data_IF_773526424610
#
_entry.id   IF_773526424610
#
_cell.length_a   1.000
_cell.length_b   1.000
_cell.length_c   1.000
_cell.angle_alpha   90.00
_cell.angle_beta   90.00
_cell.angle_gamma   90.00
#
_symmetry.space_group_name_H-M   'P 1'
#
loop_
_entity.id
_entity.type
_entity.pdbx_description
1 polymer ?
#
# COMPACT_ATOMS: atom_id res chain seq x y z
N UNK A 1 38.17 1.14 -3.57
CA UNK A 1 37.03 2.39 -2.94
C UNK A 1 36.09 1.69 -3.60
N UNK A 2 35.52 0.85 -4.52
CA UNK A 2 33.89 0.57 -4.88
C UNK A 2 34.09 -0.70 -4.08
N UNK A 3 35.10 -1.00 -3.45
CA UNK A 3 34.77 -2.70 -2.56
C UNK A 3 34.39 -2.38 -1.41
N UNK A 4 34.86 -1.20 -0.28
CA UNK A 4 34.59 -0.94 1.26
C UNK A 4 32.99 -0.70 1.01
N UNK A 5 32.61 0.18 -0.42
CA UNK A 5 30.95 -0.02 -0.44
C UNK A 5 30.48 -0.95 -0.46
N UNK A 6 30.69 -2.03 -1.56
CA UNK A 6 30.04 -3.54 -0.86
C UNK A 6 29.93 -4.01 0.48
N UNK A 7 31.34 -3.69 0.82
CA UNK A 7 31.80 -4.96 2.27
C UNK A 7 30.78 -4.08 3.26
N UNK A 8 29.81 -2.91 3.23
CA UNK A 8 28.96 -2.25 4.04
C UNK A 8 27.53 -2.20 3.65
N UNK A 9 27.37 -2.21 2.30
CA UNK A 9 26.22 -2.73 1.77
C UNK A 9 25.93 -3.73 2.01
N UNK A 10 26.77 -4.86 2.24
CA UNK A 10 26.32 -6.26 2.23
C UNK A 10 26.36 -6.90 4.09
N UNK A 11 26.07 -5.69 4.99
CA UNK A 11 26.11 -5.70 6.65
C UNK A 11 24.95 -6.28 6.56
N UNK A 12 24.81 -7.75 6.91
CA UNK A 12 23.66 -8.48 7.63
C UNK A 12 23.27 -7.58 9.26
N UNK A 13 21.96 -6.98 8.81
CA UNK A 13 21.15 -6.49 10.05
C UNK A 13 20.68 -7.29 11.01
N UNK A 14 20.42 -8.39 10.30
CA UNK A 14 19.43 -9.36 11.78
C UNK A 14 19.48 -10.86 10.75
N UNK A 15 20.51 -11.60 11.48
CA UNK A 15 20.62 -13.32 11.69
C UNK A 15 19.62 -13.93 12.34
N UNK A 16 18.83 -13.63 11.72
CA UNK A 16 17.76 -14.59 12.25
C UNK A 16 17.76 -16.23 10.70
N UNK A 17 18.06 -17.10 10.78
CA UNK A 17 18.24 -18.51 10.05
C UNK A 17 17.23 -18.46 9.13
N UNK A 18 16.03 -17.00 8.50
CA UNK A 18 15.63 -17.27 7.60
C UNK A 18 15.04 -15.66 6.54
N UNK A 19 15.27 -14.98 7.01
CA UNK A 19 15.13 -13.75 6.44
C UNK A 19 16.16 -12.61 6.36
N UNK A 20 17.02 -12.76 5.22
CA UNK A 20 18.10 -11.91 4.53
C UNK A 20 17.55 -10.38 4.68
N UNK A 21 17.26 -9.83 5.96
CA UNK A 21 16.88 -8.42 5.33
C UNK A 21 18.51 -7.37 5.45
N UNK A 22 18.80 -6.83 4.52
CA UNK A 22 19.76 -6.19 4.58
C UNK A 22 19.75 -4.89 4.01
N UNK A 23 21.01 -3.99 4.59
CA UNK A 23 20.63 -2.70 4.39
C UNK A 23 20.42 -1.92 2.92
N UNK A 24 20.67 -3.12 2.08
CA UNK A 24 19.99 -2.52 0.39
C UNK A 24 18.52 -2.93 0.39
N UNK A 25 17.72 -3.23 1.39
CA UNK A 25 16.38 -3.49 1.39
C UNK A 25 15.98 -2.63 1.49
N UNK A 26 16.52 -2.13 3.22
CA UNK A 26 15.71 -0.84 3.63
C UNK A 26 16.09 0.68 2.75
N UNK A 27 17.34 0.66 1.80
CA UNK A 27 17.12 1.72 0.90
C UNK A 27 16.20 1.16 -0.49
N UNK A 28 15.97 0.32 -0.67
CA UNK A 28 15.03 -0.41 -1.64
C UNK A 28 13.79 0.48 -1.10
N UNK A 29 13.38 -0.24 0.11
CA UNK A 29 12.41 0.40 0.84
C UNK A 29 11.75 2.04 0.74
N UNK A 30 13.11 2.80 1.10
CA UNK A 30 13.14 3.90 1.04
C UNK A 30 12.72 4.86 -0.25
N UNK A 31 12.90 3.98 -1.65
CA UNK A 31 13.38 4.25 -2.98
C UNK A 31 11.72 3.94 -3.34
N UNK A 32 11.73 3.47 -2.94
CA UNK A 32 10.00 2.54 -3.25
C UNK A 32 8.92 3.00 -2.75
N UNK A 33 9.01 3.96 -1.36
CA UNK A 33 7.78 4.82 -0.93
C UNK A 33 8.18 6.28 -1.80
N UNK A 34 9.07 6.80 -1.76
CA UNK A 34 9.68 7.82 -2.44
C UNK A 34 8.50 7.90 -4.20
N UNK A 35 9.23 6.34 -4.70
CA UNK A 35 8.76 6.56 -6.04
C UNK A 35 7.13 6.52 -6.12
N UNK A 36 6.46 5.82 -5.38
CA UNK A 36 5.03 5.40 -5.29
C UNK A 36 4.55 6.86 -4.88
N UNK A 37 5.18 7.69 -4.21
CA UNK A 37 4.43 8.66 -3.39
C UNK A 37 4.28 10.19 -4.87
N UNK A 38 5.25 10.04 -5.31
CA UNK A 38 5.37 10.38 -6.59
C UNK A 38 4.23 9.96 -7.92
N UNK A 39 4.16 8.60 -7.91
CA UNK A 39 2.65 8.37 -8.51
C UNK A 39 1.92 8.86 -8.25
N UNK A 40 1.20 8.23 -7.35
CA UNK A 40 0.39 8.71 -6.48
C UNK A 40 0.14 10.09 -6.12
N UNK A 41 0.89 11.11 -6.37
CA UNK A 41 0.65 12.39 -6.72
C UNK A 41 0.14 12.80 -8.12
N UNK A 42 0.90 12.28 -9.41
CA UNK A 42 0.35 12.68 -10.12
C UNK A 42 -0.84 12.28 -10.95
N UNK A 43 -1.24 10.84 -9.86
CA UNK A 43 -2.77 10.48 -10.15
C UNK A 43 -3.38 11.59 -9.83
N UNK A 44 -3.31 12.14 -8.64
CA UNK A 44 -3.85 12.73 -7.70
C UNK A 44 -4.38 14.05 -8.78
N UNK A 45 -3.36 14.26 -9.09
CA UNK A 45 -3.50 15.74 -9.66
C UNK A 45 -4.54 15.68 -11.04
N UNK A 46 -3.90 14.42 -11.39
CA UNK A 46 -4.81 14.21 -12.61
C UNK A 46 -6.40 13.94 -12.53
N UNK A 47 -6.96 13.54 -11.31
CA UNK A 47 -7.97 12.93 -11.14
C UNK A 47 -8.85 14.55 -10.35
N UNK A 48 -7.97 14.90 -9.40
CA UNK A 48 -8.83 16.44 -9.12
C UNK A 48 -9.01 17.32 -9.99
N UNK A 49 -8.46 17.37 -10.58
CA UNK A 49 -8.96 18.52 -12.01
C UNK A 49 -10.31 18.36 -12.55
N UNK A 50 -10.17 17.00 -13.12
CA UNK A 50 -11.87 16.37 -13.49
C UNK A 50 -12.99 16.78 -12.42
N UNK A 51 -12.58 17.24 -11.09
CA UNK A 51 -13.68 17.33 -10.39
C UNK A 51 -14.34 18.60 -9.74
N UNK A 52 -15.92 19.13 -10.09
CA UNK A 52 -15.93 19.78 -9.17
C UNK A 52 -15.31 20.96 -8.47
N UNK A 53 -15.56 21.96 -8.04
CA UNK A 53 -14.80 23.03 -6.85
C UNK A 53 -15.66 22.49 -5.47
N UNK A 54 -16.90 21.85 -5.85
CA UNK A 54 -17.76 21.52 -4.63
C UNK A 54 -17.66 20.07 -3.80
N UNK A 55 -16.97 19.29 -4.91
CA UNK A 55 -16.54 17.92 -4.52
C UNK A 55 -15.23 17.67 -3.95
N UNK A 56 -14.26 18.59 -4.39
CA UNK A 56 -13.19 18.16 -3.95
C UNK A 56 -12.46 18.08 -2.89
N UNK A 57 -13.56 18.75 -2.09
CA UNK A 57 -13.13 18.29 -0.23
C UNK A 57 -13.39 16.83 0.26
N UNK A 58 -14.24 16.39 -0.52
CA UNK A 58 -14.94 14.55 -0.63
C UNK A 58 -14.13 14.38 -1.12
N UNK A 59 -14.05 14.76 -2.33
CA UNK A 59 -12.25 13.55 -2.96
C UNK A 59 -10.82 13.71 -3.03
N UNK A 60 -10.67 14.79 -1.54
CA UNK A 60 -9.60 14.45 -0.93
C UNK A 60 -8.94 13.85 0.20
N UNK A 61 -10.46 13.42 0.83
CA UNK A 61 -10.86 12.19 1.74
C UNK A 61 -10.28 11.03 1.03
N UNK A 62 -11.25 10.72 0.34
CA UNK A 62 -11.33 9.46 -0.12
C UNK A 62 -10.11 9.00 -0.65
N UNK A 63 -9.36 10.20 -1.77
CA UNK A 63 -7.83 10.02 -2.18
C UNK A 63 -7.03 9.32 -0.84
N UNK A 64 -7.39 10.33 -0.14
CA UNK A 64 -6.42 10.20 1.25
C UNK A 64 -6.39 8.86 1.63
N UNK A 65 -7.74 7.96 1.59
CA UNK A 65 -7.90 6.87 2.36
C UNK A 65 -7.48 5.78 1.10
N UNK A 66 -7.05 5.79 0.08
CA UNK A 66 -6.42 4.99 -0.73
C UNK A 66 -5.20 5.30 -0.93
N UNK A 67 -4.42 6.46 -0.93
CA UNK A 67 -2.98 6.56 -0.41
C UNK A 67 -2.42 5.96 0.43
N UNK A 68 -3.53 6.02 1.83
CA UNK A 68 -2.66 4.80 2.80
C UNK A 68 -2.77 3.65 2.50
N UNK A 69 -3.38 2.73 1.90
CA UNK A 69 -3.80 1.39 1.52
C UNK A 69 -2.45 1.30 0.39
N UNK A 70 -2.47 2.15 -0.51
CA UNK A 70 -1.12 1.69 -1.49
C UNK A 70 -0.14 1.74 -0.58
N UNK A 71 0.21 2.52 0.41
CA UNK A 71 1.29 2.82 1.23
C UNK A 71 1.59 1.20 1.51
N UNK A 72 0.80 0.57 2.41
CA UNK A 72 0.56 -0.39 2.78
C UNK A 72 1.32 -1.57 2.26
N UNK A 73 0.59 -1.56 0.90
CA UNK A 73 1.08 -2.57 -0.17
C UNK A 73 2.70 -2.08 -0.59
N UNK A 74 3.26 -1.08 -0.62
CA UNK A 74 4.41 -1.09 -0.88
C UNK A 74 5.35 -1.47 0.46
N UNK A 75 5.11 -1.74 1.58
CA UNK A 75 5.72 -2.30 2.45
C UNK A 75 5.47 -4.03 2.64
N UNK A 76 4.54 -4.45 2.06
CA UNK A 76 4.23 -5.52 1.87
C UNK A 76 4.96 -6.75 0.83
N UNK A 77 4.85 -5.18 -0.29
CA UNK A 77 5.82 -5.90 -1.46
C UNK A 77 7.15 -5.85 -1.16
N UNK A 78 7.71 -4.82 -0.53
CA UNK A 78 9.23 -5.05 -0.02
C UNK A 78 9.21 -6.28 0.72
N UNK A 79 8.94 -6.47 1.72
CA UNK A 79 9.18 -6.87 2.83
C UNK A 79 9.26 -8.37 2.25
N UNK A 80 7.78 -8.72 1.02
CA UNK A 80 8.20 -10.08 0.30
C UNK A 80 9.05 -10.32 -0.72
N UNK A 81 9.88 -9.48 -1.37
CA UNK A 81 11.17 -8.74 -2.16
C UNK A 81 12.31 -9.42 -1.41
N UNK A 82 12.36 -8.98 0.09
CA UNK A 82 13.29 -9.54 1.03
C UNK A 82 13.23 -10.81 1.64
N UNK A 83 12.18 -11.29 0.76
CA UNK A 83 11.68 -12.76 1.62
C UNK A 83 11.55 -13.02 2.52
N UNK A 84 10.58 -11.92 3.20
CA UNK A 84 9.60 -11.72 4.18
C UNK A 84 8.30 -12.72 3.88
N UNK A 85 8.15 -13.66 5.07
CA UNK A 85 6.97 -14.27 4.60
C UNK A 85 5.49 -13.69 4.66
N UNK A 86 4.95 -13.42 3.34
CA UNK A 86 3.63 -12.61 3.61
C UNK A 86 1.99 -13.26 3.76
N UNK A 87 2.10 -14.98 4.40
CA UNK A 87 1.22 -15.48 4.08
C UNK A 87 0.50 -14.77 5.35
N UNK A 88 0.89 -14.42 6.68
CA UNK A 88 0.31 -13.75 7.77
C UNK A 88 -0.02 -12.81 7.26
N UNK A 89 0.10 -11.77 6.93
CA UNK A 89 -0.51 -10.24 6.61
C UNK A 89 -1.80 -10.42 5.38
N UNK A 90 -1.02 -11.34 4.61
CA UNK A 90 -2.38 -11.70 3.67
C UNK A 90 -3.74 -12.22 4.27
N UNK A 91 -3.41 -13.22 5.08
CA UNK A 91 -4.78 -13.81 6.21
C UNK A 91 -5.22 -12.61 6.96
N UNK A 92 -4.63 -11.83 7.61
CA UNK A 92 -4.99 -10.86 8.30
C UNK A 92 -5.89 -9.61 7.74
N UNK A 93 -5.17 -9.05 5.92
CA UNK A 93 -5.63 -8.44 5.41
C UNK A 93 -7.15 -9.19 5.21
N UNK A 94 -7.25 -10.26 4.74
CA UNK A 94 -8.71 -11.19 4.21
C UNK A 94 -9.42 -11.37 5.19
N UNK A 95 -8.93 -11.33 6.82
CA UNK A 95 -10.18 -11.06 7.61
C UNK A 95 -10.59 -9.37 8.14
N UNK A 96 -9.86 -8.81 7.80
CA UNK A 96 -10.26 -7.33 7.71
C UNK A 96 -11.28 -7.31 6.58
N UNK A 97 -10.83 -7.31 5.27
CA UNK A 97 -11.66 -7.41 4.15
C UNK A 97 -12.90 -7.86 4.35
N UNK A 98 -12.97 -9.30 4.93
CA UNK A 98 -14.12 -9.94 5.58
C UNK A 98 -15.51 -8.78 6.62
N UNK A 99 -14.38 -8.29 7.17
CA UNK A 99 -14.56 -8.02 8.22
C UNK A 99 -15.94 -6.22 8.28
N UNK A 100 -14.97 -5.63 7.01
CA UNK A 100 -15.61 -4.81 6.13
C UNK A 100 -16.74 -5.23 5.37
N UNK A 101 -16.56 -6.16 4.72
CA UNK A 101 -17.69 -6.80 3.74
C UNK A 101 -19.12 -7.07 4.42
N UNK A 102 -18.88 -7.62 6.10
CA UNK A 102 -19.89 -7.45 7.02
C UNK A 102 -20.57 -6.12 7.17
N UNK A 103 -19.83 -5.57 7.27
CA UNK A 103 -20.46 -3.84 7.95
C UNK A 103 -20.59 -2.96 6.93
N UNK A 104 -20.41 -3.20 5.48
CA UNK A 104 -20.92 -2.80 4.42
C UNK A 104 -22.10 -3.54 3.70
N UNK A 105 -22.73 -4.70 4.36
CA UNK A 105 -23.14 -5.45 3.83
C UNK A 105 -25.07 -4.65 3.38
N UNK A 106 -25.60 -3.90 4.40
CA UNK A 106 -26.77 -3.84 3.98
C UNK A 106 -26.70 -2.32 2.83
N UNK A 107 -25.41 -1.71 2.72
CA UNK A 107 -25.30 -0.77 2.28
C UNK A 107 -25.20 -1.39 0.51
N UNK A 108 -24.53 -2.48 0.42
CA UNK A 108 -24.45 -3.13 -0.93
C UNK A 108 -26.12 -3.60 -1.36
N UNK A 109 -26.48 -4.23 -0.39
CA UNK A 109 -28.25 -4.60 -0.45
C UNK A 109 -28.71 -3.03 -1.27
N UNK A 110 -28.72 -2.43 -0.43
CA UNK A 110 -29.51 -1.16 -0.66
C UNK A 110 -29.05 -0.55 -1.75
N UNK A 111 -27.96 -0.52 -2.49
CA UNK A 111 -27.74 -0.25 -3.56
C UNK A 111 -28.67 -1.50 -4.96
N UNK A 112 -28.39 -2.42 -4.83
CA UNK A 112 -28.55 -3.35 -5.55
C UNK A 112 -30.12 -3.36 -5.22
N UNK A 113 -30.87 -3.27 -4.68
CA UNK A 113 -32.25 -2.93 -4.15
C UNK A 113 -32.77 -1.60 -4.92
N UNK A 114 -31.96 -0.68 -4.85
CA UNK A 114 -32.98 0.46 -5.56
C UNK A 114 -32.43 0.24 -7.23
N UNK A 115 -31.22 -0.37 -7.26
CA UNK A 115 -31.04 -0.58 -9.01
C UNK A 115 -31.91 -1.68 -10.01
N UNK A 116 -32.32 -2.35 -8.87
CA UNK A 116 -33.39 -3.61 -9.29
C UNK A 116 -35.16 -3.04 -9.25
N UNK A 117 -35.10 -1.86 -8.76
CA UNK A 117 -36.52 -1.58 -8.19
C UNK A 117 -36.77 -0.76 -9.52
N UNK A 118 -35.91 -0.19 -10.47
CA UNK A 118 -35.75 0.56 -11.40
C UNK A 118 -36.05 -0.23 -12.44
#
# INVERSE_FOLDING_TARGET
MLEHVKNILGFRLIDTKSIDFSVFDLLVLIFAFMFTGIILRIIFRIIIKKIPEQDKNKFVGVFQFFKYIAYIFVVMFTLHASGVNMNVFLTASAALFVGIGLALQTFFQDIISGILMI
#
